data_IF_829511218405
#
_entry.id   IF_829511218405
#
_cell.length_a   1.000
_cell.length_b   1.000
_cell.length_c   1.000
_cell.angle_alpha   90.00
_cell.angle_beta   90.00
_cell.angle_gamma   90.00
#
_symmetry.space_group_name_H-M   'P 1'
#
loop_
_entity.id
_entity.type
_entity.pdbx_description
1 polymer ?
#
# COMPACT_ATOMS: atom_id res chain seq x y z
N UNK A 1 15.80 -16.96 -13.26
CA UNK A 1 15.77 -15.26 -13.17
C UNK A 1 14.57 -15.06 -12.09
N UNK A 2 14.32 -14.88 -10.80
CA UNK A 2 12.43 -14.29 -10.36
C UNK A 2 12.09 -13.50 -10.94
N UNK A 3 10.41 -13.61 -10.96
CA UNK A 3 9.61 -12.78 -11.85
C UNK A 3 10.27 -10.92 -10.92
N UNK A 4 9.97 -10.16 -11.62
CA UNK A 4 10.31 -8.63 -10.80
C UNK A 4 8.84 -8.37 -10.70
N UNK A 5 8.28 -8.00 -9.33
CA UNK A 5 7.00 -7.49 -9.10
C UNK A 5 6.48 -5.77 -9.70
N UNK A 6 6.36 -5.57 -10.57
CA UNK A 6 6.32 -3.80 -11.03
C UNK A 6 4.79 -3.36 -9.89
N UNK A 7 3.82 -4.44 -9.65
CA UNK A 7 2.94 -3.74 -9.11
C UNK A 7 2.46 -5.26 -8.00
N UNK A 8 1.35 -4.97 -7.15
CA UNK A 8 0.76 -5.99 -6.04
C UNK A 8 0.07 -6.99 -7.04
N UNK A 9 0.13 -8.09 -6.57
CA UNK A 9 -1.01 -9.39 -7.06
C UNK A 9 -2.44 -9.20 -7.45
N UNK A 10 -2.69 -8.32 -5.78
CA UNK A 10 -4.15 -7.95 -5.74
C UNK A 10 -4.38 -6.42 -5.35
N UNK A 11 -5.56 -5.91 -5.50
CA UNK A 11 -5.90 -4.95 -5.57
C UNK A 11 -5.50 -4.14 -4.42
N UNK A 12 -4.77 -3.29 -4.38
CA UNK A 12 -3.98 -2.24 -3.38
C UNK A 12 -4.33 -0.64 -3.58
N UNK A 13 -5.61 0.06 -2.81
CA UNK A 13 -5.10 1.72 -2.82
C UNK A 13 -3.73 1.96 -2.46
N UNK A 14 -3.24 3.05 -3.16
CA UNK A 14 -1.96 3.78 -2.95
C UNK A 14 -0.40 3.07 -2.69
N UNK A 15 -0.47 1.92 -3.54
CA UNK A 15 0.82 1.05 -3.91
C UNK A 15 1.94 1.93 -4.54
N UNK A 16 2.70 1.59 -4.15
CA UNK A 16 4.12 2.56 -3.99
C UNK A 16 4.54 2.36 -6.01
N UNK A 17 4.01 2.09 -6.88
CA UNK A 17 4.08 1.03 -7.97
C UNK A 17 5.01 2.30 -8.97
N UNK A 18 4.57 3.36 -9.04
CA UNK A 18 5.39 4.39 -9.49
C UNK A 18 6.94 5.26 -9.93
N UNK A 19 7.20 4.43 -7.92
CA UNK A 19 8.03 5.00 -7.52
C UNK A 19 9.34 3.76 -7.43
N UNK A 20 8.82 2.72 -7.80
CA UNK A 20 9.77 2.00 -7.32
C UNK A 20 10.57 1.84 -8.55
N UNK A 21 11.46 2.41 -9.70
CA UNK A 21 12.68 3.15 -10.25
C UNK A 21 13.34 4.29 -9.25
N UNK A 22 13.17 4.68 -8.65
CA UNK A 22 13.23 6.01 -7.79
C UNK A 22 13.94 5.14 -6.78
N UNK A 23 13.30 4.10 -6.23
CA UNK A 23 13.74 3.28 -4.78
C UNK A 23 14.74 2.98 -5.12
N UNK A 24 14.85 1.90 -6.58
CA UNK A 24 15.53 1.16 -7.18
C UNK A 24 17.06 1.87 -7.16
N UNK A 25 17.17 3.09 -7.61
CA UNK A 25 18.23 4.38 -7.72
C UNK A 25 18.77 4.61 -6.35
N UNK A 26 17.84 4.78 -5.81
CA UNK A 26 18.35 5.23 -4.04
C UNK A 26 18.66 4.21 -3.17
N UNK A 27 18.40 2.59 -3.47
CA UNK A 27 18.82 1.36 -2.76
C UNK A 27 20.64 1.32 -3.51
N UNK A 28 20.71 1.46 -4.24
CA UNK A 28 21.61 0.84 -5.31
C UNK A 28 22.92 2.21 -5.43
N UNK A 29 22.18 3.56 -5.04
CA UNK A 29 23.82 4.64 -5.03
C UNK A 29 24.19 4.58 -3.44
N UNK A 30 23.04 4.07 -2.33
CA UNK A 30 23.52 4.15 -1.05
C UNK A 30 23.46 2.85 -0.02
N UNK A 31 23.08 1.70 -0.80
CA UNK A 31 23.38 0.45 -0.10
C UNK A 31 23.80 -0.51 -1.02
N UNK A 32 25.72 -1.01 -0.04
CA UNK A 32 26.79 -1.47 -0.74
C UNK A 32 25.98 -2.97 -0.75
N UNK A 33 27.92 -4.02 -1.18
CA UNK A 33 27.29 -5.11 -1.33
C UNK A 33 25.60 -6.12 -0.93
N UNK A 34 25.11 -5.91 -2.09
CA UNK A 34 23.94 -6.13 -2.27
C UNK A 34 23.15 -6.41 -0.77
N UNK A 35 23.41 -5.05 0.04
CA UNK A 35 22.50 -5.01 1.10
C UNK A 35 23.37 -6.08 2.72
N UNK A 36 24.29 -6.15 2.27
CA UNK A 36 24.77 -7.37 3.24
C UNK A 36 25.03 -6.19 5.09
N UNK A 37 24.53 -7.02 5.75
CA UNK A 37 24.38 -6.39 7.10
C UNK A 37 23.23 -5.20 7.34
N UNK A 38 22.49 -5.09 6.39
CA UNK A 38 21.27 -3.83 6.21
C UNK A 38 20.13 -4.74 7.00
N UNK A 39 19.46 -4.08 7.27
CA UNK A 39 17.73 -4.08 7.66
C UNK A 39 17.39 -3.06 6.91
N UNK A 40 16.16 -3.81 6.04
CA UNK A 40 15.32 -2.72 5.30
C UNK A 40 13.78 -3.16 5.72
N UNK A 41 13.06 -1.81 6.77
CA UNK A 41 11.97 -1.50 7.29
C UNK A 41 10.42 -1.09 6.43
N UNK A 42 9.72 -2.07 5.94
CA UNK A 42 8.59 -1.93 5.14
C UNK A 42 7.31 -1.02 6.18
N UNK A 43 7.21 -0.22 6.82
CA UNK A 43 6.77 -0.02 8.23
C UNK A 43 5.54 0.31 8.08
N UNK A 44 4.82 0.94 6.93
CA UNK A 44 3.38 0.87 6.54
C UNK A 44 3.28 -0.14 5.59
N UNK A 45 3.72 -1.07 5.36
CA UNK A 45 3.72 -2.09 4.51
C UNK A 45 2.65 -2.31 3.48
N UNK A 46 1.45 -2.47 3.72
CA UNK A 46 0.19 -2.38 3.15
C UNK A 46 -0.09 -3.44 2.07
N UNK A 47 0.37 -3.26 0.69
CA UNK A 47 0.43 -4.23 -0.04
C UNK A 47 1.90 -5.12 -0.31
N UNK A 48 2.87 -4.56 0.44
CA UNK A 48 4.16 -5.42 0.61
C UNK A 48 4.74 -5.07 -0.98
N UNK A 49 4.21 -4.43 -1.63
CA UNK A 49 5.29 -4.18 -2.97
C UNK A 49 6.78 -3.43 -2.96
N UNK A 50 6.89 -2.34 -1.93
CA UNK A 50 8.00 -1.98 -1.72
C UNK A 50 9.15 -3.11 -0.65
N UNK A 51 8.62 -3.46 0.24
CA UNK A 51 9.49 -4.86 0.72
C UNK A 51 9.68 -5.57 -0.23
N UNK A 52 9.14 -6.12 -1.25
CA UNK A 52 9.29 -7.41 -2.19
C UNK A 52 10.40 -6.48 -2.89
N UNK A 53 10.21 -5.48 -3.52
CA UNK A 53 11.10 -4.82 -4.17
C UNK A 53 12.77 -4.46 -3.93
N UNK A 54 12.39 -4.05 -2.61
CA UNK A 54 14.11 -3.80 -1.11
C UNK A 54 14.66 -5.37 -1.40
N UNK A 55 13.93 -5.99 -1.33
CA UNK A 55 14.20 -7.75 -1.05
C UNK A 55 14.77 -8.20 -2.24
N UNK A 56 13.83 -8.06 -3.67
CA UNK A 56 14.74 -8.26 -4.74
C UNK A 56 16.36 -7.09 -4.96
N UNK A 57 16.25 -6.04 -4.74
CA UNK A 57 17.32 -5.00 -4.96
C UNK A 57 18.74 -5.18 -4.01
N UNK A 58 17.80 -5.69 -2.88
CA UNK A 58 19.20 -6.36 -1.85
C UNK A 58 18.89 -7.56 -1.12
N UNK A 59 19.38 -8.19 -1.90
CA UNK A 59 18.90 -9.76 -1.87
C UNK A 59 19.63 -10.54 -0.38
N UNK A 60 20.79 -9.42 -0.16
CA UNK A 60 21.53 -10.19 1.06
C UNK A 60 20.56 -9.41 2.54
N UNK A 61 19.91 -8.46 2.80
CA UNK A 61 19.59 -7.36 3.20
C UNK A 61 18.32 -8.79 4.14
N UNK A 62 17.91 -8.11 5.54
CA UNK A 62 17.06 -8.46 6.05
C UNK A 62 15.71 -7.76 6.21
N UNK A 63 14.72 -8.31 5.29
CA UNK A 63 13.78 -6.97 4.93
C UNK A 63 12.20 -7.51 5.52
N UNK A 64 12.02 -6.48 6.09
CA UNK A 64 10.54 -6.66 7.41
C UNK A 64 9.77 -5.98 6.47
N UNK A 65 8.45 -6.76 6.65
CA UNK A 65 7.23 -6.62 6.03
C UNK A 65 6.15 -6.41 6.92
N UNK A 66 6.10 -4.88 7.59
CA UNK A 66 4.90 -4.69 8.15
C UNK A 66 3.36 -4.72 7.81
N UNK A 67 3.02 -6.03 7.84
CA UNK A 67 1.55 -6.38 7.38
C UNK A 67 0.53 -6.04 8.10
N UNK A 68 0.59 -4.99 8.35
CA UNK A 68 -1.02 -4.11 8.95
C UNK A 68 -2.11 -4.09 8.78
N UNK A 69 -2.08 -4.77 7.22
CA UNK A 69 -3.67 -4.47 6.43
C UNK A 69 -3.72 -6.03 6.38
N UNK A 70 -3.26 -6.74 6.54
CA UNK A 70 -3.46 -8.45 6.52
C UNK A 70 -3.18 -8.91 5.17
N UNK A 71 -2.77 -8.29 4.03
CA UNK A 71 -2.21 -8.53 2.99
C UNK A 71 -1.87 -10.09 2.44
N UNK A 72 -0.83 -10.53 3.24
CA UNK A 72 -0.53 -12.14 3.28
C UNK A 72 -1.75 -12.77 3.38
N UNK A 73 -2.75 -13.33 4.34
CA UNK A 73 -3.95 -13.69 4.34
C UNK A 73 -4.77 -13.24 3.03
N UNK A 74 -4.74 -12.01 2.12
CA UNK A 74 -5.53 -11.95 1.00
C UNK A 74 -4.98 -12.89 -0.36
N UNK A 75 -3.17 -12.59 -0.08
CA UNK A 75 -2.04 -13.24 -1.01
C UNK A 75 -2.54 -14.71 -1.36
N UNK A 76 -2.40 -15.49 -0.22
CA UNK A 76 -3.18 -17.03 0.43
C UNK A 76 -4.14 -17.25 -0.21
N UNK A 77 -5.50 -16.44 -0.04
CA UNK A 77 -6.36 -17.02 -0.52
C UNK A 77 -6.94 -16.17 -2.02
N UNK A 78 -5.78 -16.27 -2.95
CA UNK A 78 -5.70 -15.73 -4.36
C UNK A 78 -6.93 -16.75 -5.38
N UNK A 79 -6.11 -18.15 -4.90
CA UNK A 79 -7.19 -19.31 -5.32
C UNK A 79 -8.68 -19.32 -5.34
N UNK A 80 -9.48 -19.09 -3.87
CA UNK A 80 -10.70 -18.71 -3.57
C UNK A 80 -11.02 -17.43 -4.24
N UNK A 81 -10.38 -16.48 -3.87
CA UNK A 81 -11.26 -14.94 -4.91
C UNK A 81 -11.39 -15.19 -5.96
N UNK A 82 -10.36 -16.33 -6.84
CA UNK A 82 -10.39 -15.87 -8.52
C UNK A 82 -11.77 -17.31 -8.53
N UNK A 83 -12.36 -18.32 -7.57
CA UNK A 83 -13.39 -19.05 -7.34
C UNK A 83 -14.82 -18.37 -7.41
N UNK A 84 -14.79 -17.41 -6.59
CA UNK A 84 -15.36 -16.52 -6.72
C UNK A 84 -16.04 -15.66 -7.52
N UNK A 85 -14.60 -15.21 -8.31
CA UNK A 85 -14.78 -14.11 -9.58
C UNK A 85 -15.21 -14.86 -10.94
N UNK A 86 -15.04 -16.07 -10.74
CA UNK A 86 -15.56 -16.87 -12.29
C UNK A 86 -16.97 -16.99 -11.46
N UNK A 87 -17.21 -17.38 -10.69
CA UNK A 87 -18.86 -17.58 -10.16
C UNK A 87 -20.02 -16.33 -10.55
N UNK A 88 -19.50 -14.70 -10.47
CA UNK A 88 -19.55 -13.81 -10.47
C UNK A 88 -19.73 -13.31 -11.78
N UNK A 89 -18.60 -14.11 -12.60
CA UNK A 89 -18.76 -13.79 -14.50
C UNK A 89 -19.40 -14.65 -14.97
N UNK A 90 -20.08 -15.85 -14.23
CA UNK A 90 -20.89 -16.42 -14.65
C UNK A 90 -21.78 -15.71 -14.61
N UNK A 91 -22.39 -14.94 -13.61
CA UNK A 91 -24.09 -14.26 -13.07
C UNK A 91 -24.24 -13.02 -14.14
N UNK A 92 -23.21 -12.63 -14.38
CA UNK A 92 -23.00 -11.27 -15.18
C UNK A 92 -22.92 -11.66 -16.47
N UNK A 93 -22.97 -12.59 -17.16
CA UNK A 93 -22.17 -12.74 -18.57
C UNK A 93 -22.99 -11.75 -19.69
N UNK A 94 -24.41 -11.85 -19.62
CA UNK A 94 -25.48 -10.72 -19.95
C UNK A 94 -25.59 -8.89 -19.56
N UNK A 95 -24.78 -8.94 -18.52
CA UNK A 95 -24.46 -7.42 -18.09
C UNK A 95 -23.13 -6.84 -18.68
N UNK A 96 -23.77 -5.63 -19.34
CA UNK A 96 -21.92 -4.88 -20.24
C UNK A 96 -21.24 -4.75 -18.56
N UNK A 97 -19.92 -4.47 -19.28
CA UNK A 97 -19.01 -3.17 -18.38
C UNK A 97 -19.53 -2.24 -17.91
N UNK A 98 -19.04 -1.45 -16.81
CA UNK A 98 -19.21 -0.49 -15.73
C UNK A 98 -20.61 0.06 -15.98
N UNK A 99 -21.39 -1.20 -16.16
CA UNK A 99 -23.42 -1.06 -16.44
C UNK A 99 -23.34 -1.03 -14.68
N UNK A 100 -24.83 -0.20 -14.18
CA UNK A 100 -24.78 -0.37 -12.75
C UNK A 100 -25.98 -1.86 -12.72
N UNK A 101 -25.86 -2.49 -11.91
CA UNK A 101 -26.83 -3.76 -11.72
C UNK A 101 -28.41 -3.81 -11.34
N UNK A 102 -29.31 -4.62 -11.76
CA UNK A 102 -30.70 -4.08 -12.05
C UNK A 102 -30.60 -4.53 -10.37
N UNK A 103 -32.01 -4.32 -9.41
CA UNK A 103 -32.61 -4.90 -8.31
C UNK A 103 -32.10 -6.48 -8.33
N UNK A 104 -32.62 -7.02 -9.48
CA UNK A 104 -32.75 -8.88 -9.39
C UNK A 104 -31.34 -9.16 -9.65
N UNK A 105 -30.64 -8.50 -10.80
CA UNK A 105 -29.33 -9.32 -10.64
C UNK A 105 -28.32 -9.05 -9.57
N UNK A 106 -28.48 -7.51 -8.81
CA UNK A 106 -27.85 -7.25 -7.09
C UNK A 106 -28.65 -8.32 -6.30
N UNK A 107 -29.56 -9.03 -6.49
CA UNK A 107 -30.03 -9.58 -5.71
C UNK A 107 -29.12 -11.42 -5.59
N UNK A 108 -29.37 -11.11 -6.74
CA UNK A 108 -28.15 -13.18 -7.22
C UNK A 108 -26.88 -12.71 -7.01
N UNK A 109 -26.45 -11.66 -7.22
CA UNK A 109 -24.65 -11.53 -6.90
C UNK A 109 -24.74 -11.61 -5.56
N UNK A 110 -25.45 -10.96 -4.66
CA UNK A 110 -25.87 -10.98 -2.88
C UNK A 110 -25.60 -12.44 -2.70
N UNK A 111 -26.56 -13.43 -3.00
CA UNK A 111 -27.05 -14.66 -2.54
C UNK A 111 -25.43 -15.31 -3.08
N UNK A 112 -24.98 -15.17 -4.43
CA UNK A 112 -23.80 -16.10 -4.63
C UNK A 112 -22.55 -15.83 -3.85
N UNK A 113 -22.69 -14.44 -3.66
CA UNK A 113 -21.32 -13.93 -2.06
C UNK A 113 -21.47 -14.63 -0.84
N UNK A 114 -22.93 -15.01 -0.08
CA UNK A 114 -23.21 -15.03 0.85
C UNK A 114 -23.46 -16.83 0.78
N UNK A 115 -23.78 -17.13 -0.49
CA UNK A 115 -23.47 -18.80 -0.54
C UNK A 115 -22.21 -19.09 -0.59
N UNK A 116 -20.72 -18.91 -1.16
CA UNK A 116 -19.94 -18.39 -1.40
C UNK A 116 -19.43 -19.18 -0.14
N UNK A 117 -18.43 -20.59 -0.16
CA UNK A 117 -18.01 -21.10 1.27
C UNK A 117 -17.13 -21.05 0.97
N UNK A 118 -15.89 -19.84 1.12
CA UNK A 118 -14.95 -19.69 0.92
C UNK A 118 -14.36 -18.12 1.87
N UNK A 119 -13.11 -17.58 1.23
CA UNK A 119 -12.59 -16.37 1.66
C UNK A 119 -13.16 -15.42 0.87
N UNK A 120 -13.71 -14.16 0.72
CA UNK A 120 -14.31 -13.51 0.70
C UNK A 120 -13.54 -11.99 0.75
N UNK A 121 -12.31 -12.02 -0.33
CA UNK A 121 -11.90 -10.72 -0.28
C UNK A 121 -13.16 -9.99 -0.35
N UNK A 122 -13.32 -8.85 0.82
CA UNK A 122 -13.78 -7.32 0.71
C UNK A 122 -13.50 -6.43 -0.44
N UNK A 123 -11.88 -5.80 -1.04
CA UNK A 123 -11.38 -5.23 -1.14
C UNK A 123 -11.51 -5.75 -2.46
N UNK A 124 -10.94 -6.73 -3.10
CA UNK A 124 -11.65 -7.80 -4.28
C UNK A 124 -12.98 -7.22 -4.71
N UNK A 125 -13.64 -7.54 -4.11
CA UNK A 125 -15.27 -7.70 -4.23
C UNK A 125 -15.85 -5.89 -4.59
N UNK A 126 -14.91 -5.26 -3.73
CA UNK A 126 -14.97 -3.82 -4.02
C UNK A 126 -14.64 -3.50 -5.35
N UNK A 127 -13.67 -3.75 -5.10
CA UNK A 127 -12.93 -3.27 -6.90
C UNK A 127 -13.95 -3.52 -8.05
N UNK A 128 -14.40 -5.24 -7.34
CA UNK A 128 -15.61 -5.70 -9.02
C UNK A 128 -16.69 -5.19 -9.08
N UNK A 129 -17.27 -4.89 -7.63
CA UNK A 129 -18.66 -3.97 -7.91
C UNK A 129 -19.02 -3.19 -7.26
N UNK A 130 -18.26 -1.80 -7.40
CA UNK A 130 -18.01 -0.50 -6.46
C UNK A 130 -17.47 0.18 -7.77
N UNK A 131 -17.52 1.76 -8.41
CA UNK A 131 -16.71 2.78 -8.22
C UNK A 131 -15.92 2.80 -7.97
N UNK A 132 -14.59 3.36 -9.14
CA UNK A 132 -13.53 3.32 -8.41
C UNK A 132 -13.72 5.03 -7.42
N UNK A 133 -12.40 4.51 -6.60
CA UNK A 133 -12.80 5.71 -5.27
C UNK A 133 -13.51 4.96 -3.93
N UNK A 134 -14.51 4.54 -4.32
CA UNK A 134 -15.14 3.75 -3.17
C UNK A 134 -14.91 2.60 -2.78
N UNK A 135 -14.16 2.76 -0.94
CA UNK A 135 -13.97 1.50 0.32
C UNK A 135 -15.06 1.50 0.90
N UNK A 136 -14.89 -0.28 1.41
CA UNK A 136 -16.00 -0.53 2.05
C UNK A 136 -15.22 -1.97 3.03
N UNK A 137 -16.00 -2.00 4.32
CA UNK A 137 -15.04 -2.17 5.61
C UNK A 137 -16.20 -4.02 5.95
N UNK A 138 -17.12 -3.99 5.07
CA UNK A 138 -17.71 -5.32 5.46
C UNK A 138 -18.59 -5.49 4.10
N UNK A 139 -19.10 -7.10 4.25
CA UNK A 139 -20.36 -7.29 3.01
C UNK A 139 -21.94 -6.56 3.38
N UNK A 140 -22.19 -6.12 4.50
CA UNK A 140 -23.09 -5.46 4.77
C UNK A 140 -23.14 -4.10 4.12
N UNK A 141 -22.26 -3.23 4.92
CA UNK A 141 -21.95 -1.98 3.76
C UNK A 141 -21.95 -2.13 2.06
N UNK A 142 -21.25 -3.18 1.79
CA UNK A 142 -21.16 -3.54 0.05
C UNK A 142 -22.61 -3.32 -0.37
N UNK A 143 -23.64 -4.71 0.53
CA UNK A 143 -24.77 -4.95 0.12
C UNK A 143 -25.92 -3.52 -0.23
N UNK A 144 -25.73 -2.47 0.89
CA UNK A 144 -25.99 -1.30 0.78
C UNK A 144 -25.92 -0.41 0.15
N UNK A 145 -25.17 -0.42 -0.94
CA UNK A 145 -24.56 0.59 -1.99
C UNK A 145 -25.12 0.08 -3.30
N UNK A 146 -25.07 0.86 -4.29
CA UNK A 146 -25.02 0.45 -5.85
C UNK A 146 -24.05 -0.24 -6.62
N UNK A 147 -24.65 -1.65 -7.10
CA UNK A 147 -23.49 -2.43 -7.42
C UNK A 147 -23.37 -1.86 -9.09
N UNK A 148 -22.12 -2.50 -9.65
CA UNK A 148 -21.56 -2.10 -10.70
C UNK A 148 -21.18 -3.19 -11.46
N UNK A 149 -21.15 -3.95 -12.78
CA UNK A 149 -20.05 -4.45 -13.54
C UNK A 149 -18.53 -4.13 -13.93
N UNK A 150 -17.97 -4.00 -12.77
CA UNK A 150 -16.66 -3.53 -13.00
C UNK A 150 -15.26 -4.80 -12.74
N UNK A 151 -15.99 -6.29 -12.78
CA UNK A 151 -15.41 -7.36 -12.33
C UNK A 151 -13.88 -7.46 -13.50
N UNK A 152 -13.52 -8.16 -13.11
CA UNK A 152 -11.74 -7.96 -13.94
C UNK A 152 -12.33 -9.52 -14.52
N UNK A 153 -11.56 -9.10 -15.99
CA UNK A 153 -11.84 -10.00 -17.17
C UNK A 153 -10.83 -11.08 -16.56
N UNK A 154 -10.00 -11.04 -15.77
CA UNK A 154 -8.91 -12.34 -15.82
C UNK A 154 -8.67 -12.55 -14.69
N UNK A 155 -8.65 -14.20 -14.11
CA UNK A 155 -8.21 -14.43 -12.94
C UNK A 155 -6.85 -13.52 -12.58
N UNK A 156 -6.37 -13.36 -11.06
CA UNK A 156 -5.46 -12.89 -10.77
C UNK A 156 -4.37 -13.92 -10.41
N UNK A 157 -3.01 -13.53 -10.60
CA UNK A 157 -2.12 -14.74 -11.22
C UNK A 157 -1.61 -15.05 -10.07
N UNK A 158 -1.41 -16.59 -9.66
CA UNK A 158 -0.69 -16.83 -8.72
C UNK A 158 0.64 -16.47 -8.20
N UNK A 159 0.46 -16.20 -6.95
CA UNK A 159 1.24 -15.42 -6.24
C UNK A 159 2.10 -15.55 -4.99
N UNK A 160 2.76 -17.29 -5.15
CA UNK A 160 3.51 -17.80 -4.16
C UNK A 160 4.83 -17.79 -3.59
N UNK A 161 5.25 -17.24 -4.58
CA UNK A 161 6.59 -16.38 -4.31
C UNK A 161 6.85 -14.66 -3.97
N UNK A 162 5.25 -14.21 -3.72
CA UNK A 162 5.29 -12.85 -3.74
C UNK A 162 6.24 -12.74 -2.60
N UNK A 163 5.88 -13.53 -1.34
CA UNK A 163 6.69 -13.22 0.13
C UNK A 163 8.08 -13.51 0.24
N UNK A 164 8.67 -14.53 -0.74
CA UNK A 164 9.75 -15.37 0.06
C UNK A 164 11.02 -14.22 0.57
N UNK A 165 11.74 -15.24 1.31
CA UNK A 165 12.53 -14.03 2.28
C UNK A 165 12.18 -12.72 2.94
N UNK A 166 10.76 -12.20 2.69
CA UNK A 166 10.81 -11.56 3.76
C UNK A 166 10.35 -11.62 5.24
N UNK A 167 10.92 -11.09 6.31
CA UNK A 167 10.29 -11.24 7.65
C UNK A 167 8.81 -10.68 7.61
N UNK A 168 7.55 -11.33 7.89
CA UNK A 168 6.36 -10.73 8.40
C UNK A 168 6.17 -10.35 9.62
N UNK A 169 6.22 -9.34 9.74
CA UNK A 169 5.33 -8.86 11.17
C UNK A 169 4.26 -8.22 11.32
N UNK A 170 3.19 -8.21 12.24
CA UNK A 170 1.91 -7.51 12.72
C UNK A 170 1.75 -6.50 13.37
N UNK A 171 2.52 -4.89 13.57
CA UNK A 171 2.56 -4.13 14.57
C UNK A 171 2.61 -3.39 14.08
N UNK A 172 2.27 -2.00 15.43
CA UNK A 172 1.75 -0.68 15.42
C UNK A 172 3.54 -0.01 15.38
N UNK A 173 3.58 0.81 14.33
CA UNK A 173 4.45 1.51 13.71
C UNK A 173 5.20 1.94 14.45
N UNK A 174 4.78 2.72 15.97
CA UNK A 174 6.28 3.48 17.62
C UNK A 174 6.70 2.31 17.68
N UNK A 175 6.22 0.83 17.92
CA UNK A 175 6.79 -0.63 18.29
C UNK A 175 7.70 -0.81 17.78
N UNK A 176 7.50 -0.94 16.19
CA UNK A 176 8.71 -1.43 15.26
C UNK A 176 9.67 -0.44 14.77
N UNK A 177 9.37 0.97 14.61
CA UNK A 177 10.25 2.01 14.85
C UNK A 177 11.64 2.13 15.85
N UNK A 178 10.86 1.84 17.55
CA UNK A 178 11.81 1.89 18.72
C UNK A 178 12.58 0.69 18.46
N UNK A 179 11.90 -0.74 18.29
CA UNK A 179 12.94 -1.66 18.18
C UNK A 179 14.36 -1.48 17.86
N UNK A 180 13.90 -0.92 16.65
CA UNK A 180 15.25 -0.61 15.68
C UNK A 180 15.68 0.97 14.99
N UNK A 181 14.97 1.90 15.69
CA UNK A 181 15.88 3.18 15.00
C UNK A 181 17.20 3.95 16.16
N UNK A 182 18.03 2.62 16.87
CA UNK A 182 19.22 2.47 17.42
C UNK A 182 19.99 2.18 16.84
N UNK A 183 19.87 1.44 16.04
CA UNK A 183 20.80 0.09 15.38
C UNK A 183 21.08 0.93 13.98
N UNK A 184 22.94 0.75 13.16
CA UNK A 184 23.38 0.93 12.65
C UNK A 184 22.82 0.36 11.10
N UNK A 185 22.97 0.41 10.01
CA UNK A 185 22.61 -0.07 8.81
C UNK A 185 20.98 -0.71 9.00
N UNK A 186 20.28 0.68 9.42
CA UNK A 186 18.58 -0.04 9.43
C UNK A 186 17.48 1.45 8.42
N UNK A 187 17.14 1.31 7.10
CA UNK A 187 16.88 1.80 5.88
C UNK A 187 14.63 1.62 6.38
N UNK A 188 14.56 3.27 7.08
CA UNK A 188 13.24 2.86 7.04
C UNK A 188 12.13 3.35 5.58
N UNK A 189 11.26 2.54 5.29
CA UNK A 189 10.75 2.85 3.75
C UNK A 189 9.15 3.09 4.75
N UNK A 190 8.87 4.72 4.28
CA UNK A 190 7.83 5.16 4.87
C UNK A 190 6.65 5.62 4.17
N UNK A 191 5.77 4.59 4.16
CA UNK A 191 4.68 5.26 3.14
C UNK A 191 3.28 5.67 4.28
N UNK A 192 3.48 6.21 5.61
CA UNK A 192 2.17 6.93 5.94
C UNK A 192 0.91 7.17 5.23
N UNK A 193 -0.08 7.40 6.25
CA UNK A 193 -1.84 7.71 5.25
C UNK A 193 -1.42 9.10 5.37
N UNK A 194 -2.18 9.68 4.53
CA UNK A 194 -1.76 11.06 4.47
C UNK A 194 -3.16 11.65 5.10
N UNK A 195 -2.65 12.79 6.11
CA UNK A 195 -3.66 13.42 7.03
C UNK A 195 -4.65 14.45 6.62
N UNK A 196 -4.53 14.79 4.79
CA UNK A 196 -4.97 16.08 4.46
C UNK A 196 -6.05 15.45 3.08
N UNK A 197 -5.71 13.70 3.15
CA UNK A 197 -6.53 13.28 2.22
C UNK A 197 -7.72 12.35 2.41
N UNK A 198 -9.01 12.66 2.00
CA UNK A 198 -10.01 11.92 2.22
C UNK A 198 -9.66 10.27 2.97
N UNK A 199 -9.91 10.36 4.09
CA UNK A 199 -9.35 9.04 4.96
C UNK A 199 -10.60 7.96 4.86
N UNK A 200 -11.45 8.00 4.27
CA UNK A 200 -12.95 7.36 4.38
C UNK A 200 -12.39 5.71 3.81
N UNK A 201 -11.27 5.79 3.45
CA UNK A 201 -10.90 4.00 3.28
C UNK A 201 -10.17 3.74 4.48
N UNK A 202 -10.04 4.69 5.21
CA UNK A 202 -9.01 3.99 6.40
C UNK A 202 -9.35 4.45 7.58
N UNK A 203 -10.93 4.39 7.95
CA UNK A 203 -11.58 4.45 9.55
C UNK A 203 -11.19 3.21 10.08
N UNK A 204 -10.20 2.43 10.20
CA UNK A 204 -9.85 1.51 11.46
C UNK A 204 -10.02 2.53 12.64
N UNK A 205 -10.74 0.98 13.71
CA UNK A 205 -10.69 1.80 15.37
C UNK A 205 -9.99 2.55 15.66
N UNK A 206 -8.35 2.91 14.71
CA UNK A 206 -7.16 3.97 15.05
C UNK A 206 -6.93 4.34 13.87
N UNK A 207 -6.87 5.55 13.63
CA UNK A 207 -7.21 6.46 12.92
C UNK A 207 -5.41 7.08 12.85
N UNK A 208 -4.77 7.13 11.58
CA UNK A 208 -3.80 7.52 11.42
C UNK A 208 -4.10 9.06 11.59
N UNK A 209 -3.84 9.86 12.16
CA UNK A 209 -3.99 11.48 12.24
C UNK A 209 -2.57 11.88 12.92
N UNK A 210 -3.34 13.74 12.73
CA UNK A 210 -1.87 14.48 12.73
C UNK A 210 -0.87 14.41 14.20
N UNK A 211 -1.71 13.56 15.71
CA UNK A 211 -0.78 12.87 16.21
C UNK A 211 0.00 12.01 16.15
N UNK A 212 -0.07 10.85 15.23
CA UNK A 212 0.36 9.90 14.63
C UNK A 212 1.25 10.20 13.85
N UNK A 213 1.03 10.90 13.11
CA UNK A 213 1.99 12.04 11.51
C UNK A 213 3.45 12.55 13.22
N UNK A 214 2.73 13.37 13.78
CA UNK A 214 3.82 14.17 14.59
C UNK A 214 5.00 13.03 15.36
N UNK A 215 4.03 11.77 15.87
CA UNK A 215 4.75 10.58 16.73
C UNK A 215 5.89 10.07 15.52
N UNK A 216 5.74 9.63 14.47
CA UNK A 216 6.28 9.25 13.35
C UNK A 216 7.33 10.08 13.48
N UNK A 217 7.09 11.40 12.83
CA UNK A 217 8.55 12.43 12.74
C UNK A 217 9.23 12.84 13.83
N UNK A 218 8.67 12.47 15.12
CA UNK A 218 9.47 12.16 16.21
C UNK A 218 10.72 10.95 16.35
N UNK A 219 10.05 9.85 15.46
CA UNK A 219 10.96 8.91 15.52
C UNK A 219 11.78 8.61 14.59
N UNK A 220 11.42 9.21 13.42
CA UNK A 220 12.38 8.71 11.98
C UNK A 220 13.33 9.09 12.63
N UNK A 221 14.59 8.61 11.48
CA UNK A 221 15.98 9.09 11.66
C UNK A 221 16.58 8.86 9.95
N UNK A 222 17.83 8.76 9.40
CA UNK A 222 18.23 8.70 8.35
C UNK A 222 18.89 7.23 9.22
N UNK A 223 19.19 6.28 8.54
CA UNK A 223 18.48 6.39 6.73
C UNK A 223 17.15 5.86 6.84
N UNK A 224 16.14 6.58 5.66
CA UNK A 224 14.90 6.66 5.54
C UNK A 224 14.04 6.92 4.35
N UNK A 225 13.46 6.64 3.36
CA UNK A 225 12.88 6.80 2.44
C UNK A 225 11.30 6.93 2.91
N UNK A 226 10.73 8.21 2.25
CA UNK A 226 9.57 8.58 2.83
C UNK A 226 8.95 9.15 1.53
N UNK A 227 7.12 8.60 1.37
CA UNK A 227 6.72 9.15 0.63
C UNK A 227 5.73 9.93 1.16
N UNK A 228 5.43 10.96 -0.28
CA UNK A 228 3.99 12.26 0.48
C UNK A 228 3.55 12.45 -0.52
N UNK A 229 2.70 13.31 -0.65
CA UNK A 229 2.43 13.63 -1.28
C UNK A 229 1.87 15.19 -1.38
N UNK A 230 1.66 15.96 -2.36
CA UNK A 230 1.46 17.87 -2.32
C UNK A 230 0.67 18.46 -1.57
N UNK A 231 -0.30 17.21 -0.94
CA UNK A 231 -1.59 17.28 -0.51
C UNK A 231 -1.37 17.24 1.29
N UNK A 232 0.13 16.48 1.69
CA UNK A 232 -0.12 15.89 3.00
C UNK A 232 0.25 16.89 3.84
N UNK A 233 0.79 18.13 3.82
CA UNK A 233 1.46 19.30 4.15
C UNK A 233 3.07 19.19 4.50
N UNK A 234 2.86 17.61 4.23
CA UNK A 234 5.00 17.47 4.92
C UNK A 234 6.15 18.39 4.05
N UNK A 235 6.05 18.42 3.23
CA UNK A 235 7.30 19.23 3.04
C UNK A 235 6.93 20.75 3.50
N UNK A 236 6.46 21.47 3.47
CA UNK A 236 6.11 22.45 4.82
C UNK A 236 6.05 22.61 6.14
N UNK A 237 6.02 21.24 6.58
CA UNK A 237 6.06 20.75 8.19
C UNK A 237 7.91 20.75 8.18
N UNK A 238 8.45 20.08 6.84
CA UNK A 238 9.79 20.29 6.95
C UNK A 238 10.55 21.43 6.84
N UNK A 239 10.01 22.04 5.92
CA UNK A 239 10.81 23.50 5.88
C UNK A 239 10.45 24.23 7.25
N UNK A 240 8.93 23.93 8.29
CA UNK A 240 9.30 24.70 9.15
C UNK A 240 10.15 23.92 10.21
N UNK A 241 10.53 22.78 10.48
CA UNK A 241 11.59 22.47 11.22
C UNK A 241 13.21 22.61 11.13
N UNK A 242 13.13 23.06 9.70
CA UNK A 242 14.70 23.17 9.25
C UNK A 242 15.09 24.94 9.89
N UNK A 243 13.89 25.98 9.41
CA UNK A 243 13.64 27.13 9.71
C UNK A 243 13.42 27.62 10.70
N UNK A 244 13.04 26.46 11.98
CA UNK A 244 13.05 26.79 12.73
C UNK A 244 13.82 26.17 13.98
N UNK A 245 14.74 25.44 13.13
CA UNK A 245 15.63 24.60 14.37
C UNK A 245 15.27 23.87 15.54
N UNK A 246 13.56 22.88 14.94
CA UNK A 246 12.84 22.17 15.91
C UNK A 246 13.95 21.23 16.15
N UNK A 247 13.09 20.66 17.28
CA UNK A 247 14.03 19.13 17.49
C UNK A 247 13.61 18.50 16.14
N UNK A 248 15.36 17.49 16.01
CA UNK A 248 15.17 16.48 14.62
C UNK A 248 15.44 17.17 13.59
N UNK A 249 15.63 18.45 13.43
CA UNK A 249 15.62 19.28 12.09
C UNK A 249 16.85 18.57 11.12
N UNK A 250 17.91 18.05 12.06
CA UNK A 250 18.84 18.22 10.98
C UNK A 250 19.04 16.40 10.27
N UNK A 251 17.72 15.64 10.95
CA UNK A 251 17.47 14.35 10.23
C UNK A 251 17.18 14.86 8.53
N UNK A 252 16.73 15.69 8.19
CA UNK A 252 16.20 16.53 6.98
C UNK A 252 16.68 17.54 6.18
N UNK A 253 18.16 18.11 6.71
CA UNK A 253 18.63 19.21 6.11
C UNK A 253 19.21 17.92 5.00
N UNK A 254 19.76 18.74 3.69
CA UNK A 254 20.12 18.16 2.36
C UNK A 254 19.42 16.54 2.00
N UNK A 255 18.14 16.87 2.51
CA UNK A 255 17.53 15.50 2.02
C UNK A 255 16.91 15.29 0.56
N UNK A 256 17.21 14.92 -0.11
CA UNK A 256 16.80 14.98 -1.28
C UNK A 256 15.45 14.44 -2.04
N UNK A 257 15.01 15.20 -2.53
CA UNK A 257 13.31 15.73 -2.98
C UNK A 257 13.21 15.10 -4.49
N UNK A 258 12.62 14.30 -4.83
CA UNK A 258 12.19 13.63 -6.23
C UNK A 258 10.51 13.55 -6.29
N UNK A 259 10.18 13.94 -7.17
CA UNK A 259 8.67 14.79 -7.80
C UNK A 259 8.59 13.70 -8.54
N UNK A 260 6.97 12.89 -8.38
CA UNK A 260 6.41 12.77 -9.89
C UNK A 260 5.55 13.33 -10.15
N UNK A 261 4.77 13.39 -11.33
CA UNK A 261 3.22 13.86 -11.38
C UNK A 261 2.46 12.64 -11.87
N UNK A 262 1.31 12.47 -11.04
CA UNK A 262 0.47 11.77 -11.70
C UNK A 262 -1.05 12.01 -12.41
N UNK A 263 -1.08 11.77 -13.58
CA UNK A 263 -2.00 12.21 -13.84
C UNK A 263 -3.12 11.28 -13.93
N UNK A 264 -4.23 11.23 -12.90
CA UNK A 264 -5.29 10.68 -12.87
C UNK A 264 -6.44 10.52 -13.80
N UNK A 265 -7.02 11.75 -14.43
CA UNK A 265 -7.74 11.68 -15.29
C UNK A 265 -7.21 13.27 -16.25
N UNK A 266 -7.80 13.53 -17.17
CA UNK A 266 -7.66 14.95 -18.32
C UNK A 266 -7.67 16.05 -17.49
N UNK A 267 -8.33 15.65 -16.17
CA UNK A 267 -8.11 17.46 -15.68
C UNK A 267 -8.11 17.45 -14.07
N UNK A 268 -6.81 16.58 -14.04
CA UNK A 268 -6.40 15.98 -12.36
C UNK A 268 -5.20 15.52 -12.20
N UNK A 269 -4.29 16.35 -12.19
CA UNK A 269 -2.89 15.90 -11.85
C UNK A 269 -2.56 16.46 -10.11
N UNK A 270 -2.01 15.19 -9.95
CA UNK A 270 -1.33 15.45 -8.39
C UNK A 270 0.18 14.94 -8.47
N UNK A 271 0.64 15.80 -7.59
CA UNK A 271 1.89 15.54 -7.42
C UNK A 271 2.48 14.42 -6.27
N UNK A 272 2.57 13.52 -6.35
CA UNK A 272 3.65 12.88 -5.14
C UNK A 272 4.85 12.90 -5.00
N UNK A 273 5.64 13.14 -3.88
CA UNK A 273 7.10 13.02 -3.93
C UNK A 273 7.93 11.70 -2.74
N UNK A 274 8.60 11.71 -3.04
CA UNK A 274 10.02 10.86 -2.45
C UNK A 274 10.88 11.16 -2.12
N UNK A 275 10.94 11.55 -0.51
CA UNK A 275 12.25 12.29 0.48
C UNK A 275 13.17 11.30 1.05
N UNK A 276 14.25 11.10 0.83
CA UNK A 276 15.19 10.86 1.18
C UNK A 276 16.85 11.05 1.84
N UNK A 277 16.91 10.20 3.08
CA UNK A 277 18.07 11.01 3.54
C UNK A 277 18.96 9.39 4.06
N UNK A 278 20.31 9.04 3.48
CA UNK A 278 20.84 8.07 4.02
C UNK A 278 21.81 8.62 5.07
#
# INVERSE_FOLDING_TARGET
MRKRYTKAPLPFTGQKRNFLKLVEKALIENIDNDGEGWTIIDVFGGSGLLARNAKDICPKARVIFNDYDNYAERLANIKQTNQLRQQLAHCLIDVKPEARLSNEKKKEIIDIIRRFDGYKDIKALTSWLLFSGNDVKSLEVLFKKSLWNNLTKRDYPVADDYLDGLDIVRMDFKDLINQHRHKEKVLFLLDPPYICTEQTAYKKETFFDLIDFLELMRLIRPPFIMFSSAKSEFNRYIDFLIKHKEKNYQHFVDAVEQKINVRVNHNVNYQDNMVYKF
#
